data_IF_888574507107
#
_entry.id   IF_888574507107
#
_cell.length_a   1.000
_cell.length_b   1.000
_cell.length_c   1.000
_cell.angle_alpha   90.00
_cell.angle_beta   90.00
_cell.angle_gamma   90.00
#
_symmetry.space_group_name_H-M   'P 1'
#
loop_
_entity.id
_entity.type
_entity.pdbx_description
1 polymer ?
#
# COMPACT_ATOMS: atom_id res chain seq x y z
N UNK A 1 14.07 -11.29 -9.18
CA UNK A 1 13.62 -10.56 -8.76
C UNK A 1 13.23 -9.42 -9.97
N UNK A 2 12.67 -9.92 -11.17
CA UNK A 2 11.32 -9.00 -11.49
C UNK A 2 10.63 -8.36 -10.95
N UNK A 3 9.81 -9.01 -10.19
CA UNK A 3 8.87 -8.50 -9.82
C UNK A 3 8.93 -6.92 -8.58
N UNK A 4 9.49 -6.87 -8.44
CA UNK A 4 9.87 -5.77 -7.76
C UNK A 4 10.05 -4.62 -8.60
N UNK A 5 9.96 -4.76 -9.91
CA UNK A 5 9.99 -3.67 -10.98
C UNK A 5 8.75 -4.09 -11.35
N UNK A 6 7.72 -2.51 -11.47
CA UNK A 6 6.51 -2.76 -11.81
C UNK A 6 6.22 -3.07 -13.26
N UNK A 7 7.55 -2.67 -14.01
CA UNK A 7 7.10 -3.24 -15.40
C UNK A 7 7.48 -4.60 -15.64
N UNK A 8 7.90 -5.63 -15.19
CA UNK A 8 7.91 -6.44 -15.08
C UNK A 8 7.44 -8.10 -13.94
N UNK A 9 6.79 -7.40 -13.05
CA UNK A 9 6.23 -7.88 -12.11
C UNK A 9 4.38 -7.97 -13.01
N UNK A 10 3.74 -8.30 -11.54
CA UNK A 10 2.76 -8.81 -11.35
C UNK A 10 1.84 -8.37 -10.17
N UNK A 11 0.65 -7.74 -9.99
CA UNK A 11 -0.21 -7.45 -8.59
C UNK A 11 -0.66 -9.00 -8.39
N UNK A 12 -0.87 -9.85 -7.32
CA UNK A 12 -1.80 -11.07 -7.35
C UNK A 12 -2.66 -10.09 -5.84
N UNK A 13 -2.85 -9.52 -5.06
CA UNK A 13 -3.60 -9.08 -4.40
C UNK A 13 -3.46 -7.53 -3.96
N UNK A 14 -4.60 -6.68 -3.12
CA UNK A 14 -4.10 -5.18 -3.06
C UNK A 14 -4.93 -6.07 -1.65
N UNK A 15 -4.77 -5.53 0.04
CA UNK A 15 -5.09 -5.20 1.25
C UNK A 15 -5.27 -3.96 1.53
N UNK A 16 -6.53 -3.55 1.90
CA UNK A 16 -7.02 -1.94 2.27
C UNK A 16 -7.21 -1.99 3.22
N UNK A 17 -7.22 -1.74 4.66
CA UNK A 17 -7.49 -1.36 5.87
C UNK A 17 -8.09 0.42 5.87
N UNK A 18 -9.02 0.40 6.96
CA UNK A 18 -9.51 1.63 7.06
C UNK A 18 -10.40 1.99 8.33
N UNK A 19 -9.78 3.08 9.27
CA UNK A 19 -10.76 2.99 10.31
C UNK A 19 -12.15 3.84 10.34
N UNK A 20 -12.91 3.23 10.25
CA UNK A 20 -14.37 3.49 10.43
C UNK A 20 -14.72 4.54 12.10
N UNK A 21 -15.39 5.88 11.66
CA UNK A 21 -14.98 6.75 12.76
C UNK A 21 -16.31 7.31 13.02
N UNK A 22 -17.34 6.29 12.32
CA UNK A 22 -18.60 7.19 12.27
C UNK A 22 -19.17 7.57 13.86
N UNK A 23 -18.78 6.02 14.68
CA UNK A 23 -18.95 6.27 16.36
C UNK A 23 -18.38 7.07 16.95
N UNK A 24 -18.31 7.94 17.68
CA UNK A 24 -16.54 8.57 18.26
C UNK A 24 -16.01 7.72 19.73
N UNK A 25 -17.14 6.78 20.04
CA UNK A 25 -16.24 5.73 21.22
C UNK A 25 -16.13 4.58 20.74
N UNK A 26 -15.66 4.18 19.14
CA UNK A 26 -15.54 2.74 18.69
C UNK A 26 -15.26 3.20 17.35
N UNK A 27 -14.02 3.19 17.31
CA UNK A 27 -12.81 3.06 15.91
C UNK A 27 -13.11 1.13 15.83
N UNK A 28 -13.72 0.72 14.77
CA UNK A 28 -13.21 -0.35 13.95
C UNK A 28 -12.64 -0.33 13.25
N UNK A 29 -11.82 -0.96 12.94
CA UNK A 29 -11.11 -1.61 11.36
C UNK A 29 -11.74 -2.41 10.47
N UNK A 30 -11.77 -2.01 9.69
CA UNK A 30 -12.31 -2.52 8.29
C UNK A 30 -11.11 -2.86 7.42
N UNK A 31 -11.25 -4.03 6.93
CA UNK A 31 -10.31 -4.53 6.35
C UNK A 31 -11.02 -5.14 4.74
N UNK A 32 -10.32 -4.47 3.47
CA UNK A 32 -10.75 -5.19 2.04
C UNK A 32 -9.45 -6.11 1.53
N UNK A 33 -10.03 -6.78 0.91
CA UNK A 33 -8.74 -7.32 0.05
C UNK A 33 -9.38 -7.74 -1.26
N UNK A 34 -8.62 -8.28 -2.25
CA UNK A 34 -8.91 -7.83 -3.66
C UNK A 34 -7.93 -9.09 -4.33
N UNK A 35 -8.25 -9.85 -4.96
CA UNK A 35 -7.50 -11.10 -5.40
C UNK A 35 -8.16 -11.76 -6.43
N UNK A 36 -7.09 -12.00 -7.41
CA UNK A 36 -7.82 -12.43 -8.76
C UNK A 36 -7.00 -12.21 -10.01
N UNK A 37 -7.26 -12.08 -11.14
CA UNK A 37 -6.94 -11.25 -12.17
C UNK A 37 -6.31 -9.72 -12.06
N UNK A 38 -5.65 -9.54 -11.97
CA UNK A 38 -4.24 -8.08 -11.96
C UNK A 38 -5.40 -6.89 -12.74
N UNK A 39 -6.07 -7.10 -13.52
CA UNK A 39 -6.66 -5.85 -14.22
C UNK A 39 -8.31 -5.61 -13.59
N UNK A 40 -8.84 -7.21 -12.93
CA UNK A 40 -9.99 -7.06 -11.94
C UNK A 40 -9.42 -6.16 -10.46
N UNK A 41 -8.78 -6.95 -9.94
CA UNK A 41 -7.82 -6.18 -8.90
C UNK A 41 -7.63 -4.43 -9.17
N UNK A 42 -7.20 -4.33 -9.83
CA UNK A 42 -7.08 -2.76 -9.90
C UNK A 42 -7.88 -1.78 -10.19
N UNK A 43 -8.67 -2.17 -11.10
CA UNK A 43 -10.20 -1.35 -11.43
C UNK A 43 -11.33 -1.41 -10.22
N UNK A 44 -11.37 -2.86 -9.63
CA UNK A 44 -12.46 -2.68 -7.75
C UNK A 44 -11.44 -1.85 -7.18
N UNK A 45 -10.20 -1.78 -6.53
CA UNK A 45 -9.08 -0.99 -5.95
C UNK A 45 -9.52 0.39 -6.05
N UNK A 46 -9.11 0.86 -7.85
CA UNK A 46 -9.86 2.11 -8.29
C UNK A 46 -11.05 2.28 -7.76
N UNK A 47 -12.12 1.66 -7.98
CA UNK A 47 -13.64 1.79 -7.63
C UNK A 47 -13.70 2.49 -6.24
N UNK A 48 -13.34 1.22 -5.13
CA UNK A 48 -13.19 1.64 -3.92
C UNK A 48 -12.62 2.76 -3.59
N UNK A 49 -11.22 3.62 -4.10
CA UNK A 49 -10.87 4.87 -3.94
C UNK A 49 -12.02 5.74 -3.89
N UNK A 50 -12.23 5.73 -5.73
CA UNK A 50 -13.02 6.81 -5.90
C UNK A 50 -14.50 6.73 -5.54
N UNK A 51 -14.79 5.92 -4.89
CA UNK A 51 -16.16 5.82 -3.76
C UNK A 51 -16.33 6.26 -2.61
N UNK A 52 -15.09 5.94 -2.06
CA UNK A 52 -14.94 6.54 -0.45
C UNK A 52 -13.26 7.26 -0.26
N UNK A 53 -12.50 7.66 -0.97
CA UNK A 53 -11.15 8.15 -0.77
C UNK A 53 -11.36 9.13 -1.79
N UNK A 54 -11.93 9.75 -1.84
CA UNK A 54 -11.82 10.87 -2.82
C UNK A 54 -11.17 12.08 -2.48
N UNK A 55 -11.77 12.44 -1.58
CA UNK A 55 -11.12 14.10 -0.87
C UNK A 55 -9.65 13.85 -0.45
N UNK A 56 -9.54 15.43 -0.63
CA UNK A 56 -8.19 15.88 -0.19
C UNK A 56 -7.16 15.53 1.29
N UNK A 57 -8.28 15.18 2.36
CA UNK A 57 -7.79 14.98 3.25
C UNK A 57 -7.51 13.37 3.52
N UNK A 58 -8.17 12.29 2.54
CA UNK A 58 -8.00 10.92 2.85
C UNK A 58 -6.18 10.82 2.41
N UNK A 59 -5.27 10.49 3.13
CA UNK A 59 -4.36 9.60 2.72
C UNK A 59 -3.95 8.55 2.66
N UNK A 60 -3.07 7.65 2.14
CA UNK A 60 -2.79 6.22 2.28
C UNK A 60 -1.52 6.08 3.24
N UNK A 61 -1.64 5.52 3.60
CA UNK A 61 -0.47 4.73 4.47
C UNK A 61 0.00 3.71 4.85
N UNK A 62 1.44 3.36 4.25
CA UNK A 62 2.17 2.38 4.55
C UNK A 62 3.70 2.30 4.83
N UNK A 63 3.97 1.13 4.74
CA UNK A 63 5.29 1.12 5.37
C UNK A 63 6.67 0.56 4.50
N UNK A 64 7.33 1.96 3.77
CA UNK A 64 8.06 2.04 2.89
C UNK A 64 7.10 2.34 1.60
N UNK A 65 5.97 2.59 1.85
CA UNK A 65 4.75 2.89 0.69
C UNK A 65 5.06 3.75 -0.28
N UNK A 66 5.75 4.66 0.03
CA UNK A 66 6.21 5.97 -0.78
C UNK A 66 6.89 5.49 -1.54
N UNK A 67 8.34 4.53 -1.43
CA UNK A 67 8.63 4.53 -2.25
C UNK A 67 8.99 3.49 -3.13
N UNK A 68 7.45 2.53 -2.98
CA UNK A 68 7.46 0.99 -3.25
C UNK A 68 5.67 1.44 -3.61
N UNK A 69 4.62 0.42 -2.50
CA UNK A 69 3.85 0.15 -2.97
C UNK A 69 2.53 1.22 -3.92
N UNK A 70 2.79 2.52 -3.38
CA UNK A 70 2.25 3.77 -4.67
C UNK A 70 2.45 3.62 -5.34
N UNK A 71 3.74 3.89 -5.42
CA UNK A 71 3.98 3.91 -7.47
C UNK A 71 4.19 3.14 -8.06
N UNK A 72 4.31 1.65 -7.57
CA UNK A 72 4.16 0.17 -8.08
C UNK A 72 2.85 -0.14 -8.62
N UNK A 73 1.37 0.55 -7.94
CA UNK A 73 -0.04 0.37 -7.59
C UNK A 73 -0.17 1.19 -9.07
N UNK A 74 0.43 2.55 -9.14
CA UNK A 74 0.24 3.39 -9.87
C UNK A 74 0.78 3.08 -11.63
N UNK A 75 1.80 2.61 -11.37
CA UNK A 75 2.76 2.50 -12.41
C UNK A 75 1.66 1.36 -13.36
N UNK A 76 1.04 0.28 -12.38
CA UNK A 76 0.38 -0.91 -13.29
C UNK A 76 -0.70 -0.38 -13.78
N UNK A 77 -1.62 0.56 -12.77
CA UNK A 77 -2.85 1.10 -13.82
C UNK A 77 -2.25 1.23 -14.70
N UNK A 78 -1.02 2.25 -14.86
CA UNK A 78 -0.56 3.06 -16.25
C UNK A 78 -0.18 1.65 -17.37
N UNK A 79 0.03 0.98 -16.93
CA UNK A 79 0.39 -0.04 -17.78
C UNK A 79 -0.62 -0.83 -18.20
N UNK A 80 -1.45 -1.14 -17.97
CA UNK A 80 -3.43 -2.01 -17.89
C UNK A 80 -4.31 -0.79 -18.63
N UNK A 81 -3.51 1.22 -18.90
CA UNK A 81 -4.43 1.92 -19.03
C UNK A 81 -6.20 2.04 -18.18
N UNK A 82 -5.38 1.93 -16.73
CA UNK A 82 -6.46 1.82 -16.02
C UNK A 82 -6.50 3.74 -15.14
N UNK A 83 -7.64 4.57 -15.68
CA UNK A 83 -6.93 5.87 -15.16
C UNK A 83 -6.68 5.77 -13.25
N UNK A 84 -6.16 6.56 -13.25
CA UNK A 84 -5.67 6.62 -11.62
C UNK A 84 -6.62 7.51 -10.64
N UNK A 85 -6.80 6.91 -9.66
CA UNK A 85 -8.04 7.60 -8.67
C UNK A 85 -7.02 8.63 -8.39
N UNK A 86 -7.69 9.94 -7.84
CA UNK A 86 -7.41 10.75 -7.64
C UNK A 86 -6.13 10.68 -6.01
N UNK A 87 -6.54 10.09 -5.10
CA UNK A 87 -5.20 9.43 -4.43
C UNK A 87 -4.08 8.78 -4.90
N UNK A 88 -4.08 8.16 -5.97
CA UNK A 88 -2.56 7.76 -6.48
C UNK A 88 -2.06 8.85 -7.55
N UNK A 89 -3.26 9.65 -7.96
CA UNK A 89 -2.52 10.42 -8.85
C UNK A 89 -1.80 11.78 -8.15
N UNK A 90 -0.55 10.81 -8.09
CA UNK A 90 0.88 11.12 -7.64
C UNK A 90 1.86 12.10 -8.92
N UNK A 91 1.00 11.85 -10.18
CA UNK A 91 2.37 12.01 -11.55
C UNK A 91 3.15 13.25 -11.50
N UNK A 92 4.36 13.47 -11.71
CA UNK A 92 5.09 14.28 -11.41
C UNK A 92 5.75 15.23 -10.08
N UNK A 93 4.99 14.34 -9.04
CA UNK A 93 5.31 14.93 -7.94
C UNK A 93 6.63 14.35 -7.32
N UNK A 94 7.78 15.18 -6.12
CA UNK A 94 8.68 14.93 -5.74
C UNK A 94 8.43 13.99 -4.46
N UNK A 95 9.17 13.38 -3.65
CA UNK A 95 9.36 12.46 -2.52
C UNK A 95 8.31 13.37 -1.49
N UNK A 96 9.41 14.61 -1.52
CA UNK A 96 8.56 15.40 -0.08
C UNK A 96 7.40 15.83 -0.44
N UNK A 97 6.50 15.81 -1.40
CA UNK A 97 5.41 16.57 -2.22
C UNK A 97 4.44 15.68 -1.92
N UNK A 98 4.38 14.04 -2.07
CA UNK A 98 3.46 13.23 -1.60
C UNK A 98 2.73 13.05 -0.46
N UNK A 99 1.66 13.51 -0.34
CA UNK A 99 1.12 13.78 1.15
C UNK A 99 1.12 12.83 1.83
N UNK A 100 0.83 11.36 1.40
CA UNK A 100 0.50 10.08 2.19
C UNK A 100 1.61 9.87 2.83
N UNK A 101 1.20 8.56 4.11
CA UNK A 101 2.10 8.81 5.38
C UNK A 101 2.89 7.59 5.27
N UNK A 102 3.75 7.36 5.71
CA UNK A 102 5.04 6.32 5.90
C UNK A 102 5.56 5.90 6.82
N UNK A 103 5.04 4.87 7.33
CA UNK A 103 5.72 4.57 9.00
C UNK A 103 7.19 4.17 8.88
N UNK A 104 7.71 3.79 7.97
CA UNK A 104 8.71 3.56 7.39
C UNK A 104 10.10 5.15 7.51
N UNK A 105 9.30 6.04 6.70
CA UNK A 105 9.81 7.65 7.20
C UNK A 105 9.60 8.13 8.43
N UNK A 106 8.64 7.73 9.13
CA UNK A 106 8.20 8.23 10.75
C UNK A 106 8.81 7.69 11.20
N UNK A 107 9.58 6.37 11.74
CA UNK A 107 10.15 5.99 12.01
C UNK A 107 11.40 6.36 12.00
N UNK A 108 12.20 6.96 11.49
CA UNK A 108 13.31 7.41 10.81
C UNK A 108 14.06 8.47 11.85
N UNK A 109 13.28 9.49 12.23
CA UNK A 109 13.26 10.50 12.81
C UNK A 109 14.45 11.41 12.24
N UNK A 110 14.36 11.73 10.95
CA UNK A 110 15.60 12.20 10.19
C UNK A 110 17.05 11.11 9.35
N UNK A 111 16.88 10.08 10.06
CA UNK A 111 17.91 8.79 9.94
C UNK A 111 17.64 8.16 8.92
N UNK A 112 18.56 8.55 7.50
CA UNK A 112 18.52 8.39 6.15
C UNK A 112 18.88 6.89 5.74
N UNK A 113 19.90 6.35 6.76
CA UNK A 113 20.83 5.32 6.58
C UNK A 113 20.04 3.55 7.11
N UNK A 114 19.46 3.53 8.47
CA UNK A 114 18.91 2.43 8.53
C UNK A 114 17.28 2.31 7.99
N UNK A 115 17.67 1.12 7.64
CA UNK A 115 15.76 0.62 7.13
C UNK A 115 15.95 -0.43 8.07
N UNK A 116 14.54 -0.04 8.77
CA UNK A 116 13.68 -1.22 10.03
C UNK A 116 12.50 -1.98 9.16
N UNK A 117 12.62 -2.88 9.18
CA UNK A 117 11.39 -3.49 8.72
C UNK A 117 10.24 -3.90 9.98
N UNK A 118 8.80 -3.82 9.35
CA UNK A 118 7.66 -3.57 9.48
C UNK A 118 7.41 -4.90 11.07
N UNK A 119 7.89 -6.09 10.36
CA UNK A 119 8.42 -7.48 11.12
C UNK A 119 9.05 -6.82 12.29
N UNK A 120 10.19 -6.21 12.37
CA UNK A 120 10.88 -5.50 13.56
C UNK A 120 10.45 -4.66 14.25
N UNK A 121 9.64 -3.72 13.82
CA UNK A 121 8.91 -2.41 14.47
C UNK A 121 7.50 -3.52 15.19
N UNK A 122 7.05 -4.21 14.10
CA UNK A 122 5.82 -5.02 15.47
C UNK A 122 6.42 -5.97 16.26
N UNK A 123 7.48 -6.88 16.21
CA UNK A 123 8.00 -6.84 17.48
C UNK A 123 7.92 -6.05 18.55
N UNK A 124 9.05 -4.77 18.34
CA UNK A 124 9.12 -3.51 19.39
C UNK A 124 8.41 -3.43 20.10
N UNK A 125 7.69 -3.13 19.23
CA UNK A 125 5.88 -2.68 19.86
C UNK A 125 4.83 -3.76 20.80
N UNK A 126 5.30 -5.06 20.67
CA UNK A 126 4.57 -6.60 21.17
C UNK A 126 3.33 -6.55 20.56
N UNK A 127 3.06 -6.12 18.90
CA UNK A 127 2.29 -5.87 18.27
C UNK A 127 2.19 -7.58 17.41
N UNK A 128 1.02 -8.14 18.01
CA UNK A 128 0.96 -9.75 16.86
C UNK A 128 1.24 -9.48 15.58
N UNK A 129 2.46 -10.17 14.87
CA UNK A 129 1.82 -10.41 13.29
C UNK A 129 1.64 -11.33 12.79
N UNK A 130 0.61 -11.24 12.04
CA UNK A 130 0.23 -12.28 11.45
C UNK A 130 1.08 -12.72 9.94
N UNK A 131 2.20 -12.48 10.01
CA UNK A 131 3.16 -12.92 9.18
C UNK A 131 3.73 -14.74 9.25
N UNK A 132 3.49 -15.37 10.16
CA UNK A 132 3.81 -16.56 10.59
C UNK A 132 4.43 -17.74 9.29
N UNK A 133 3.66 -17.29 7.87
CA UNK A 133 3.76 -18.04 6.78
C UNK A 133 4.28 -17.79 5.55
N UNK A 134 4.40 -16.22 5.24
CA UNK A 134 4.72 -15.96 3.82
C UNK A 134 5.64 -14.63 3.85
N UNK A 135 6.80 -14.38 3.51
CA UNK A 135 7.59 -12.94 3.29
C UNK A 135 7.16 -12.73 1.66
N UNK A 136 7.10 -11.18 1.51
CA UNK A 136 7.66 -10.66 0.64
C UNK A 136 8.68 -11.84 -0.76
N UNK A 137 9.35 -11.98 -0.37
CA UNK A 137 10.61 -12.73 -1.12
C UNK A 137 9.49 -14.70 -1.61
N UNK A 138 8.67 -14.39 -1.05
CA UNK A 138 8.11 -15.93 -0.50
C UNK A 138 6.96 -16.31 -1.91
N UNK A 139 6.32 -15.02 -2.34
CA UNK A 139 5.46 -14.71 -3.36
C UNK A 139 5.69 -15.45 -4.54
N UNK A 140 6.89 -15.24 -4.90
CA UNK A 140 6.80 -15.89 -6.31
C UNK A 140 6.98 -17.56 -6.27
N UNK A 141 7.06 -18.04 -4.98
CA UNK A 141 7.85 -19.12 -4.81
C UNK A 141 5.80 -20.12 -4.36
N UNK A 142 5.04 -19.32 -4.01
CA UNK A 142 3.96 -20.18 -3.66
C UNK A 142 2.93 -19.74 -4.52
N UNK A 143 3.11 -18.59 -5.34
CA UNK A 143 2.27 -18.18 -6.92
C UNK A 143 2.43 -19.09 -8.16
N UNK A 144 3.42 -19.43 -8.18
CA UNK A 144 3.85 -20.37 -9.70
C UNK A 144 4.72 -21.26 -9.25
#
# INVERSE_FOLDING_TARGET
WAGIWAEFGKIVCISVGFFDTTQPNNRSLRIKSFAGEETEILEDFKQLCDDHFYLKSHLLCAHNGKEFDFPYIARRMVIHRIALPRILDLFGKKPWEVPHLDTLQLWKFGDYKHYTSLALLADIFGIPTPKDDIDGSDVARVYY
#
